data_IF_695080054505
#
_entry.id   IF_695080054505
#
_cell.length_a   1.000
_cell.length_b   1.000
_cell.length_c   1.000
_cell.angle_alpha   90.00
_cell.angle_beta   90.00
_cell.angle_gamma   90.00
#
_symmetry.space_group_name_H-M   'P 1'
#
loop_
_entity.id
_entity.type
_entity.pdbx_description
1 polymer ?
#
# COMPACT_ATOMS: atom_id res chain seq x y z
N UNK A 1 -56.70 24.82 -47.79
CA UNK A 1 -55.55 24.73 -48.83
C UNK A 1 -54.39 24.25 -47.55
N UNK A 2 -54.81 23.43 -46.70
CA UNK A 2 -54.48 23.35 -45.39
C UNK A 2 -53.73 22.10 -44.55
N UNK A 3 -53.71 21.35 -45.39
CA UNK A 3 -52.76 19.90 -44.86
C UNK A 3 -51.25 20.19 -45.36
N UNK A 4 -50.30 20.90 -45.91
CA UNK A 4 -48.78 21.38 -46.15
C UNK A 4 -48.62 21.97 -44.68
N UNK A 5 -48.83 23.11 -44.36
CA UNK A 5 -48.73 23.61 -42.96
C UNK A 5 -48.60 22.67 -41.97
N UNK A 6 -49.61 21.76 -41.47
CA UNK A 6 -49.94 21.13 -40.40
C UNK A 6 -48.39 19.62 -40.73
N UNK A 7 -48.10 19.39 -41.61
CA UNK A 7 -47.14 18.29 -41.95
C UNK A 7 -45.70 19.09 -42.14
N UNK A 8 -45.67 20.28 -42.39
CA UNK A 8 -44.36 21.16 -41.86
C UNK A 8 -44.54 21.18 -40.36
N UNK A 9 -45.09 21.95 -39.50
CA UNK A 9 -45.15 22.39 -38.33
C UNK A 9 -44.97 20.92 -37.27
N UNK A 10 -45.39 19.62 -37.76
CA UNK A 10 -45.23 18.73 -37.62
C UNK A 10 -43.69 17.59 -37.58
N UNK A 11 -43.15 18.08 -38.76
CA UNK A 11 -42.14 17.79 -39.06
C UNK A 11 -40.70 18.56 -38.41
N UNK A 12 -41.14 19.54 -38.15
CA UNK A 12 -40.11 20.70 -37.26
C UNK A 12 -40.11 19.91 -35.33
N UNK A 13 -41.34 19.62 -35.00
CA UNK A 13 -41.68 19.44 -33.51
C UNK A 13 -40.60 18.10 -33.61
N UNK A 14 -41.34 17.08 -34.44
CA UNK A 14 -40.18 15.54 -34.33
C UNK A 14 -38.46 15.77 -34.55
N UNK A 15 -38.32 17.10 -35.40
CA UNK A 15 -36.72 17.15 -35.49
C UNK A 15 -36.51 17.59 -34.43
N UNK A 16 -37.12 18.55 -33.67
CA UNK A 16 -36.51 19.41 -32.39
C UNK A 16 -36.67 18.07 -30.75
N UNK A 17 -37.98 17.44 -31.02
CA UNK A 17 -37.60 15.72 -30.15
C UNK A 17 -36.63 15.16 -30.17
N UNK A 18 -36.35 14.63 -31.40
CA UNK A 18 -35.01 13.93 -31.72
C UNK A 18 -34.09 14.64 -31.55
N UNK A 19 -33.34 15.55 -31.80
CA UNK A 19 -32.03 16.30 -30.89
C UNK A 19 -32.11 16.63 -29.71
N UNK A 20 -33.57 17.21 -28.87
CA UNK A 20 -33.47 17.06 -27.27
C UNK A 20 -33.17 15.69 -26.77
N UNK A 21 -34.39 14.48 -27.77
CA UNK A 21 -33.56 13.04 -26.90
C UNK A 21 -32.39 12.77 -27.32
N UNK A 22 -31.60 13.10 -28.06
CA UNK A 22 -30.23 12.66 -28.49
C UNK A 22 -29.52 13.42 -27.71
N UNK A 23 -29.51 14.58 -27.55
CA UNK A 23 -28.18 15.19 -26.75
C UNK A 23 -28.88 14.59 -25.36
N UNK A 24 -30.16 14.73 -24.54
CA UNK A 24 -30.08 14.13 -23.26
C UNK A 24 -29.21 12.48 -22.94
N UNK A 25 -29.72 11.47 -24.21
CA UNK A 25 -28.88 10.50 -24.00
C UNK A 25 -27.57 10.24 -24.26
N UNK A 26 -27.04 11.36 -24.93
CA UNK A 26 -25.37 11.66 -25.01
C UNK A 26 -24.64 12.15 -23.82
N UNK A 27 -25.83 12.73 -23.03
CA UNK A 27 -25.28 13.38 -21.17
C UNK A 27 -25.48 12.27 -20.42
N UNK A 28 -26.63 11.15 -20.84
CA UNK A 28 -26.70 9.95 -20.21
C UNK A 28 -25.53 9.19 -20.28
N UNK A 29 -25.40 9.07 -21.34
CA UNK A 29 -23.89 8.10 -21.88
C UNK A 29 -22.97 8.25 -21.42
N UNK A 30 -22.35 9.75 -21.53
CA UNK A 30 -21.30 9.91 -21.51
C UNK A 30 -20.92 10.11 -19.59
N UNK A 31 -22.28 10.37 -18.67
CA UNK A 31 -22.31 10.44 -17.35
C UNK A 31 -22.06 8.76 -16.77
N UNK A 32 -22.92 7.84 -17.96
CA UNK A 32 -22.34 6.37 -17.06
C UNK A 32 -21.15 5.72 -17.76
N UNK A 33 -20.36 6.38 -18.67
CA UNK A 33 -19.00 6.21 -19.01
C UNK A 33 -18.14 6.55 -17.97
N UNK A 34 -18.18 7.00 -17.82
CA UNK A 34 -17.58 8.09 -16.99
C UNK A 34 -17.47 7.33 -15.38
N UNK A 35 -18.43 6.94 -14.83
CA UNK A 35 -19.31 6.10 -13.62
C UNK A 35 -18.28 4.83 -14.06
N UNK A 36 -18.28 4.32 -15.41
CA UNK A 36 -17.93 2.74 -15.47
C UNK A 36 -16.23 3.06 -15.81
N UNK A 37 -15.41 3.98 -15.90
CA UNK A 37 -14.18 4.26 -15.81
C UNK A 37 -13.92 4.23 -14.72
N UNK A 38 -14.84 5.61 -13.85
CA UNK A 38 -14.56 5.86 -12.21
C UNK A 38 -14.37 4.46 -11.61
N UNK A 39 -15.50 3.65 -11.53
CA UNK A 39 -15.65 1.87 -11.00
C UNK A 39 -14.22 1.23 -11.59
N UNK A 40 -13.98 1.05 -12.91
CA UNK A 40 -12.83 0.37 -13.75
C UNK A 40 -11.40 1.05 -12.92
N UNK A 41 -11.43 1.82 -12.53
CA UNK A 41 -10.12 2.54 -12.08
C UNK A 41 -10.46 2.13 -10.74
N UNK A 42 -11.30 2.04 -9.72
CA UNK A 42 -11.05 1.98 -8.35
C UNK A 42 -10.94 0.20 -8.08
N UNK A 43 -11.79 -0.46 -9.10
CA UNK A 43 -11.63 -1.87 -9.11
C UNK A 43 -10.25 -2.42 -9.46
N UNK A 44 -9.63 -1.66 -10.32
CA UNK A 44 -7.87 -1.67 -10.71
C UNK A 44 -6.82 -1.45 -9.44
N UNK A 45 -7.64 -0.66 -9.02
CA UNK A 45 -6.67 0.28 -7.65
C UNK A 45 -6.91 -0.87 -6.43
N UNK A 46 -8.11 -1.20 -6.39
CA UNK A 46 -8.54 -2.61 -5.21
C UNK A 46 -7.70 -3.64 -5.60
N UNK A 47 -8.02 -4.28 -6.48
CA UNK A 47 -7.14 -5.23 -7.22
C UNK A 47 -5.57 -5.11 -7.04
N UNK A 48 -4.90 -4.00 -7.79
CA UNK A 48 -3.72 -3.49 -6.73
C UNK A 48 -3.43 -3.75 -5.58
N UNK A 49 -4.40 -3.04 -4.73
CA UNK A 49 -3.79 -2.70 -3.60
C UNK A 49 -4.14 -4.27 -2.63
N UNK A 50 -4.45 -5.26 -2.95
CA UNK A 50 -4.77 -6.30 -2.47
C UNK A 50 -3.60 -7.46 -2.92
N UNK A 51 -3.14 -7.26 -4.03
CA UNK A 51 -2.50 -8.08 -4.41
C UNK A 51 -0.69 -7.71 -3.82
N UNK A 52 -0.74 -6.05 -3.73
CA UNK A 52 0.44 -5.23 -2.38
C UNK A 52 0.06 -6.55 -1.11
N UNK A 53 -0.94 -6.21 -0.58
CA UNK A 53 -0.97 -6.41 0.18
C UNK A 53 -0.47 -8.02 0.76
N UNK A 54 -1.06 -9.08 -0.39
CA UNK A 54 -0.60 -10.54 0.17
C UNK A 54 0.93 -10.41 -0.26
N UNK A 55 1.31 -9.74 -0.89
CA UNK A 55 3.09 -10.04 -1.11
C UNK A 55 3.78 -9.53 0.31
N UNK A 56 2.55 -8.29 1.12
CA UNK A 56 3.75 -7.51 1.98
C UNK A 56 3.46 -8.76 3.09
N UNK A 57 2.54 -9.49 3.14
CA UNK A 57 2.21 -10.20 4.72
C UNK A 57 3.38 -11.56 4.42
N UNK A 58 3.58 -12.02 2.97
CA UNK A 58 4.40 -13.46 2.62
C UNK A 58 5.75 -12.71 2.67
N UNK A 59 6.29 -11.76 2.26
CA UNK A 59 7.63 -11.32 2.50
C UNK A 59 7.78 -10.45 4.19
N UNK A 60 6.73 -10.38 4.76
CA UNK A 60 7.20 -9.38 6.18
C UNK A 60 7.26 -10.69 6.84
N UNK A 61 6.77 -11.94 7.10
CA UNK A 61 6.99 -12.87 7.91
C UNK A 61 8.44 -13.12 8.22
N UNK A 62 9.35 -13.20 7.44
CA UNK A 62 10.59 -13.48 7.32
C UNK A 62 11.60 -12.72 7.89
N UNK A 63 11.27 -11.29 7.80
CA UNK A 63 11.80 -10.10 8.42
C UNK A 63 11.22 -9.88 9.84
N UNK A 64 9.81 -10.17 10.11
CA UNK A 64 9.51 -9.87 11.37
C UNK A 64 10.00 -11.30 12.76
N UNK A 65 10.25 -12.52 11.55
CA UNK A 65 10.67 -13.87 12.79
C UNK A 65 12.28 -12.86 12.92
N UNK A 66 12.82 -13.11 11.67
CA UNK A 66 14.55 -12.25 12.20
C UNK A 66 14.56 -10.85 12.95
N UNK A 67 13.88 -10.39 13.05
CA UNK A 67 13.71 -9.20 14.21
C UNK A 67 13.37 -9.47 15.59
N UNK A 68 12.35 -10.68 15.71
CA UNK A 68 12.06 -11.51 17.11
C UNK A 68 12.89 -12.55 17.54
N UNK A 69 13.63 -13.07 16.21
CA UNK A 69 15.21 -13.95 17.08
C UNK A 69 16.16 -12.69 17.67
N UNK A 70 16.70 -11.88 16.84
CA UNK A 70 17.10 -10.82 17.57
C UNK A 70 17.13 -10.16 18.79
N UNK A 71 15.81 -9.54 19.26
CA UNK A 71 15.25 -9.45 20.08
C UNK A 71 15.47 -10.34 21.66
N UNK A 72 15.02 -11.70 21.70
CA UNK A 72 15.24 -13.04 21.94
C UNK A 72 16.75 -12.91 22.02
N UNK A 73 17.42 -12.80 20.99
CA UNK A 73 19.34 -12.88 21.51
C UNK A 73 19.82 -11.92 23.08
N UNK A 74 19.17 -10.41 22.34
CA UNK A 74 19.47 -9.35 22.94
C UNK A 74 19.21 -9.03 24.38
N UNK A 75 17.49 -9.92 24.96
CA UNK A 75 17.74 -10.02 26.15
C UNK A 75 17.93 -10.84 26.91
N UNK A 76 18.76 -11.72 26.07
CA UNK A 76 19.66 -12.84 26.78
C UNK A 76 20.88 -12.19 27.98
N UNK A 77 21.63 -12.13 28.97
CA UNK A 77 22.78 -11.67 29.73
C UNK A 77 23.87 -12.06 29.03
N UNK A 78 24.11 -13.33 28.79
CA UNK A 78 24.81 -13.91 28.20
C UNK A 78 24.66 -14.33 26.69
N UNK A 79 24.51 -12.99 25.89
CA UNK A 79 24.67 -13.05 24.57
C UNK A 79 25.83 -13.49 24.08
N UNK A 80 25.86 -14.48 23.18
CA UNK A 80 26.73 -14.19 22.18
C UNK A 80 27.22 -13.26 20.71
N UNK A 81 28.04 -12.68 20.94
CA UNK A 81 28.47 -12.05 19.70
C UNK A 81 28.15 -11.97 18.23
N UNK A 82 28.77 -13.22 18.11
CA UNK A 82 28.69 -13.74 16.82
C UNK A 82 27.30 -14.09 16.57
N UNK A 83 26.59 -14.55 17.44
CA UNK A 83 24.72 -15.11 17.03
C UNK A 83 24.23 -14.05 16.93
N UNK A 84 24.54 -12.92 17.34
CA UNK A 84 24.00 -11.15 17.39
C UNK A 84 23.95 -10.97 15.65
N UNK A 85 25.51 -10.72 15.41
CA UNK A 85 26.27 -9.98 14.28
C UNK A 85 25.35 -11.31 12.80
N UNK A 86 24.94 -12.30 12.87
CA UNK A 86 24.84 -13.37 11.67
C UNK A 86 22.97 -13.19 12.16
N UNK A 87 22.23 -13.02 13.04
CA UNK A 87 20.88 -12.50 12.90
C UNK A 87 20.51 -10.96 12.66
N UNK A 88 21.26 -9.74 12.54
CA UNK A 88 21.21 -8.53 12.13
C UNK A 88 21.58 -8.45 10.52
N UNK A 89 23.00 -9.52 10.18
CA UNK A 89 22.70 -9.49 8.35
C UNK A 89 21.86 -9.55 8.18
N UNK A 90 21.15 -11.15 8.67
CA UNK A 90 19.96 -11.74 8.45
C UNK A 90 18.69 -10.53 8.06
N UNK A 91 18.46 -10.09 9.20
CA UNK A 91 17.63 -8.48 8.89
C UNK A 91 17.59 -7.65 7.75
N UNK A 92 19.18 -7.56 7.75
CA UNK A 92 19.55 -6.47 6.45
C UNK A 92 19.12 -7.13 5.19
N UNK A 93 18.99 -8.49 5.05
CA UNK A 93 18.71 -9.27 3.75
C UNK A 93 17.07 -8.76 3.69
N UNK A 94 16.26 -9.36 4.94
CA UNK A 94 15.27 -9.42 4.47
C UNK A 94 14.65 -8.21 4.67
N UNK A 95 15.33 -7.10 5.01
CA UNK A 95 14.58 -6.00 4.65
C UNK A 95 14.48 -5.40 3.53
N UNK A 96 15.93 -5.99 2.79
CA UNK A 96 16.02 -5.30 1.56
C UNK A 96 15.19 -5.68 0.29
N UNK A 97 14.63 -6.96 0.79
CA UNK A 97 13.93 -7.71 -0.11
C UNK A 97 11.99 -7.39 0.51
N UNK A 98 12.20 -7.02 1.50
CA UNK A 98 11.10 -6.56 1.98
C UNK A 98 10.31 -4.84 1.53
N UNK A 99 11.45 -4.36 1.13
CA UNK A 99 11.64 -2.33 0.46
C UNK A 99 10.38 -2.58 -0.86
N UNK A 100 10.73 -2.83 -1.63
CA UNK A 100 9.66 -2.55 -2.72
C UNK A 100 8.63 -3.10 -2.80
N UNK A 101 8.38 -3.36 -1.73
CA UNK A 101 6.42 -3.92 -1.49
C UNK A 101 6.48 -3.07 -0.15
N UNK A 102 6.84 -2.10 0.35
CA UNK A 102 6.34 -0.99 1.08
C UNK A 102 6.36 0.13 0.24
N UNK A 103 5.08 1.02 1.15
CA UNK A 103 5.16 2.77 0.58
C UNK A 103 6.50 3.37 1.22
N UNK A 104 6.55 5.04 0.59
CA UNK A 104 7.54 5.24 0.63
C UNK A 104 8.29 5.40 2.23
N UNK A 105 7.19 6.03 3.03
CA UNK A 105 7.54 6.01 4.46
C UNK A 105 8.01 4.85 5.19
N UNK A 106 6.93 3.66 5.04
CA UNK A 106 7.76 2.40 5.45
C UNK A 106 9.06 1.81 4.92
N UNK A 107 9.36 1.98 3.45
CA UNK A 107 10.33 2.04 3.11
C UNK A 107 11.95 2.94 3.96
N UNK A 108 11.29 4.08 4.08
CA UNK A 108 12.28 4.62 4.81
C UNK A 108 12.44 4.45 6.09
N UNK A 109 11.73 4.10 7.06
CA UNK A 109 11.70 3.49 7.68
C UNK A 109 12.44 2.29 8.01
N UNK A 110 12.05 1.48 7.65
CA UNK A 110 13.15 0.22 6.98
C UNK A 110 14.30 0.07 6.80
N UNK A 111 14.65 1.16 5.71
CA UNK A 111 16.08 1.61 5.70
C UNK A 111 17.04 2.29 7.22
N UNK A 112 16.44 3.39 8.13
CA UNK A 112 16.41 3.26 9.11
C UNK A 112 16.55 2.48 10.18
N UNK A 113 15.80 1.39 10.33
CA UNK A 113 15.75 0.09 10.90
C UNK A 113 16.96 -0.57 10.33
N UNK A 114 17.45 -1.05 9.27
CA UNK A 114 18.46 -2.09 8.37
C UNK A 114 20.05 -0.97 8.95
N UNK A 115 19.92 0.64 9.09
CA UNK A 115 21.31 0.66 9.61
C UNK A 115 21.19 0.54 11.10
N UNK A 116 20.48 0.60 11.95
CA UNK A 116 20.39 0.16 13.23
C UNK A 116 21.15 -1.37 13.22
N UNK A 117 20.24 -2.38 12.65
CA UNK A 117 21.14 -3.59 12.81
C UNK A 117 22.73 -3.68 12.04
N UNK A 118 22.92 -2.62 10.95
CA UNK A 118 24.50 -2.50 10.85
C UNK A 118 25.17 -2.18 12.00
N UNK A 119 24.76 -1.16 12.87
CA UNK A 119 25.47 -0.63 13.77
C UNK A 119 25.13 -1.93 15.49
N UNK A 120 24.02 -2.83 15.31
CA UNK A 120 24.31 -4.22 15.80
C UNK A 120 25.06 -5.16 15.21
N UNK A 121 25.29 -4.97 13.88
CA UNK A 121 26.11 -6.40 13.37
C UNK A 121 27.68 -5.96 13.42
N UNK A 122 28.35 -4.82 13.98
CA UNK A 122 29.41 -3.96 14.01
C UNK A 122 30.22 -4.08 15.49
N UNK A 123 28.89 -4.26 16.34
CA UNK A 123 29.47 -4.17 17.58
C UNK A 123 30.39 -4.42 18.23
N UNK A 124 31.51 -3.97 18.53
CA UNK A 124 32.25 -4.95 19.49
C UNK A 124 32.66 -5.09 21.04
N UNK A 125 31.34 -4.67 21.27
CA UNK A 125 31.33 -4.66 22.86
C UNK A 125 29.73 -4.95 23.27
N UNK A 126 29.55 -5.45 24.45
CA UNK A 126 28.18 -5.71 24.96
C UNK A 126 27.69 -4.63 25.10
N UNK A 127 28.11 -3.67 25.84
CA UNK A 127 27.72 -2.10 26.25
C UNK A 127 27.28 -1.51 24.52
N UNK A 128 27.80 -1.52 23.68
CA UNK A 128 27.52 -1.09 22.40
C UNK A 128 26.42 -1.73 21.37
N UNK A 129 26.24 -3.13 21.69
CA UNK A 129 25.36 -4.55 21.54
C UNK A 129 23.85 -3.86 22.26
N UNK A 130 23.91 -3.37 23.45
CA UNK A 130 22.71 -2.38 24.44
C UNK A 130 22.57 -1.66 24.01
N UNK A 131 23.28 -0.77 23.81
CA UNK A 131 22.93 0.65 23.47
C UNK A 131 22.04 1.11 21.43
N UNK A 132 22.75 -0.34 20.88
CA UNK A 132 22.52 -0.46 19.53
C UNK A 132 20.75 -0.96 20.01
N UNK A 133 20.31 -1.86 20.40
CA UNK A 133 19.16 -2.42 20.79
C UNK A 133 18.48 -1.84 21.27
N UNK A 134 18.28 -0.49 22.02
CA UNK A 134 18.02 -0.12 22.35
C UNK A 134 16.99 1.14 21.13
N UNK A 135 18.14 1.43 20.76
CA UNK A 135 17.81 2.14 19.30
C UNK A 135 16.69 1.78 17.91
N UNK A 136 17.23 0.16 18.29
CA UNK A 136 16.53 -1.00 17.31
C UNK A 136 15.02 -1.16 17.86
N UNK A 137 15.08 -1.15 19.20
CA UNK A 137 13.30 -0.93 19.73
C UNK A 137 12.48 -0.44 19.35
N UNK A 138 13.11 1.03 19.82
CA UNK A 138 12.29 2.41 19.36
C UNK A 138 11.98 2.41 17.44
N UNK A 139 12.70 2.10 16.83
CA UNK A 139 12.46 2.39 15.64
C UNK A 139 11.75 0.93 14.93
N UNK A 140 12.09 -0.07 16.11
CA UNK A 140 11.05 -1.34 15.32
C UNK A 140 9.23 -0.74 15.53
N UNK A 141 9.41 0.00 16.99
CA UNK A 141 8.20 0.16 17.44
C UNK A 141 7.46 1.07 16.32
N UNK A 142 8.03 1.96 15.84
CA UNK A 142 8.19 3.10 14.82
C UNK A 142 7.59 2.54 13.21
N UNK A 143 8.22 1.15 13.08
CA UNK A 143 7.62 0.69 11.60
C UNK A 143 6.73 -0.16 12.17
N UNK A 144 6.08 -0.78 12.92
CA UNK A 144 5.34 -1.79 13.27
C UNK A 144 3.80 -1.02 13.03
N UNK A 145 3.97 0.03 13.33
CA UNK A 145 3.12 1.06 13.66
C UNK A 145 2.23 1.81 12.45
N UNK A 146 3.75 1.86 11.76
CA UNK A 146 2.95 2.34 10.24
C UNK A 146 2.68 1.04 9.32
N UNK A 147 3.27 0.00 9.64
CA UNK A 147 2.87 -1.26 9.29
C UNK A 147 1.31 -1.79 9.15
N UNK A 148 1.05 -1.39 10.35
CA UNK A 148 -0.42 -1.97 10.53
C UNK A 148 -1.02 -0.36 9.78
N UNK A 149 -1.08 0.62 10.22
CA UNK A 149 -1.61 2.36 9.56
C UNK A 149 -1.55 1.82 8.08
N UNK A 150 -0.63 1.26 7.20
CA UNK A 150 -0.70 0.93 5.79
C UNK A 150 -1.41 0.03 5.43
N UNK A 151 -1.49 -1.45 5.92
CA UNK A 151 -2.67 -2.34 5.78
C UNK A 151 -3.83 -2.05 6.35
N UNK A 152 -4.10 -0.77 6.73
CA UNK A 152 -5.67 -0.60 7.19
C UNK A 152 -6.02 0.39 6.36
N UNK A 153 -5.31 1.47 5.68
CA UNK A 153 -5.30 2.20 4.50
C UNK A 153 -5.24 1.29 3.16
N UNK A 154 -4.39 0.03 3.30
CA UNK A 154 -5.05 -1.07 1.87
C UNK A 154 -5.89 -1.61 1.73
N UNK A 155 -6.37 -2.03 3.19
CA UNK A 155 -7.66 -2.71 3.09
C UNK A 155 -9.17 -1.51 3.16
N UNK A 156 -8.82 -0.46 3.63
CA UNK A 156 -10.09 0.85 3.15
C UNK A 156 -10.04 0.84 1.84
N UNK A 157 -8.62 0.62 1.23
CA UNK A 157 -8.69 1.22 -0.79
C UNK A 157 -9.28 -0.23 -1.60
N UNK A 158 -9.35 -0.85 -0.67
CA UNK A 158 -10.10 -2.48 -1.44
C UNK A 158 -11.57 -2.72 -1.18
N UNK A 159 -12.02 -1.68 -0.16
CA UNK A 159 -13.25 -2.15 0.14
C UNK A 159 -13.83 -1.59 -0.96
N UNK A 160 -14.69 -2.59 -1.58
CA UNK A 160 -15.82 -1.77 -2.34
C UNK A 160 -17.21 -0.92 -2.06
N UNK A 161 -16.85 0.51 -2.56
CA UNK A 161 -17.75 1.39 -2.71
C UNK A 161 -18.91 1.08 -2.53
N UNK A 162 -19.86 1.25 -1.09
CA UNK A 162 -21.14 0.91 -0.91
C UNK A 162 -21.97 2.08 -1.28
#
# INVERSE_FOLDING_TARGET
MDGSWIAFVGSVLALLGTIAVSVVNRRTLIHTSQLQMQQARLSVNASSSLALMTQQAERSAAFFSAIEQLDRLTQDPQFEMEKIRVIAEKVNIESAVLQPFLNRELAYTVMCLARSYDQLASAESAEAVRAATATMKAKRSEFLTGYVENRQSLMDAARPAM
#
